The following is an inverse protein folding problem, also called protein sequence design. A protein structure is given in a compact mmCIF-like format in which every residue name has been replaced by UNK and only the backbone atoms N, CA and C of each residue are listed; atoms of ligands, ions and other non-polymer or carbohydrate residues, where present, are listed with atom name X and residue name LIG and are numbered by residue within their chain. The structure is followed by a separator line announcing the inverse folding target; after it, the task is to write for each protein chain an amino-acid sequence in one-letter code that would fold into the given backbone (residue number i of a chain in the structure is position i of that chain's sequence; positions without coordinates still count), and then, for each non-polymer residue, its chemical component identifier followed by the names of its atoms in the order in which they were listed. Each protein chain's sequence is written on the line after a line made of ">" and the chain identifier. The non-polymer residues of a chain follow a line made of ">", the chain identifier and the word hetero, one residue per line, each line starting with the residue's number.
data_IF_628593212913
#
_entry.id   IF_628593212913
#
_cell.length_a   1.000
_cell.length_b   1.000
_cell.length_c   1.000
_cell.angle_alpha   90.00
_cell.angle_beta   90.00
_cell.angle_gamma   90.00
#
_symmetry.space_group_name_H-M   'P 1'
#
loop_
_entity.id
_entity.type
_entity.pdbx_description
1 polymer ?
#
# COMPACT_ATOMS: atom_id res chain seq x y z
N UNK A 1 -5.19 19.77 7.58
CA UNK A 1 -6.15 19.25 7.94
C UNK A 1 -7.21 18.21 7.23
N UNK A 2 -7.96 17.79 7.47
CA UNK A 2 -8.65 16.27 6.99
C UNK A 2 -10.29 17.12 6.89
N UNK A 3 -10.72 17.02 5.34
CA UNK A 3 -12.17 17.15 5.74
C UNK A 3 -12.94 16.20 5.65
N UNK A 4 -13.55 16.36 6.56
CA UNK A 4 -15.15 14.89 6.84
C UNK A 4 -16.27 15.11 6.25
N UNK A 5 -17.01 16.06 6.29
CA UNK A 5 -18.22 15.72 5.58
C UNK A 5 -18.94 17.73 4.77
N UNK A 6 -19.40 17.29 3.94
CA UNK A 6 -20.02 18.27 3.77
C UNK A 6 -21.59 18.58 3.44
N UNK A 7 -22.62 19.10 3.58
CA UNK A 7 -23.64 19.16 3.75
C UNK A 7 -24.51 20.47 3.78
N UNK A 8 -25.70 20.09 2.79
CA UNK A 8 -26.52 21.41 2.32
C UNK A 8 -27.77 21.82 3.79
N UNK A 9 -28.05 22.55 4.10
CA UNK A 9 -28.19 22.86 5.18
C UNK A 9 -30.23 23.14 4.72
N UNK A 10 -30.91 21.82 4.83
CA UNK A 10 -32.27 22.01 4.12
C UNK A 10 -32.76 21.07 5.04
N UNK A 11 -34.01 21.18 4.89
CA UNK A 11 -35.42 20.62 5.99
C UNK A 11 -35.57 19.83 5.55
N UNK A 12 -35.47 19.09 4.12
CA UNK A 12 -35.39 18.22 3.18
C UNK A 12 -34.48 16.63 3.55
N UNK A 13 -33.31 17.12 4.22
CA UNK A 13 -32.09 16.54 4.37
C UNK A 13 -32.43 16.53 6.27
N UNK A 14 -33.01 17.34 6.65
CA UNK A 14 -33.75 17.08 8.09
C UNK A 14 -32.44 17.91 8.99
N UNK A 15 -31.81 18.94 7.98
CA UNK A 15 -30.46 19.61 8.76
C UNK A 15 -30.93 21.41 8.72
N UNK A 16 -31.27 21.45 9.78
CA UNK A 16 -31.80 23.23 9.64
C UNK A 16 -31.02 23.70 10.83
N UNK A 17 -30.53 23.15 11.28
CA UNK A 17 -29.25 23.85 12.82
C UNK A 17 -27.93 23.24 12.31
N UNK A 18 -27.05 23.96 13.08
CA UNK A 18 -25.59 23.21 13.49
C UNK A 18 -25.70 22.01 14.14
N UNK A 19 -26.40 22.00 15.16
CA UNK A 19 -26.31 20.78 15.84
C UNK A 19 -26.92 19.28 15.77
N UNK A 20 -28.01 19.62 14.29
CA UNK A 20 -28.43 18.87 13.45
C UNK A 20 -27.17 18.56 12.56
N UNK A 21 -26.78 19.10 11.81
CA UNK A 21 -25.32 19.03 11.40
C UNK A 21 -24.35 17.97 12.09
N UNK A 22 -24.40 18.36 13.27
CA UNK A 22 -23.16 17.45 14.19
C UNK A 22 -24.24 16.60 14.47
N UNK A 23 -24.80 16.06 14.71
CA UNK A 23 -25.50 14.55 15.21
C UNK A 23 -25.83 14.00 13.67
N UNK A 24 -25.93 14.61 12.54
CA UNK A 24 -25.54 13.63 10.87
C UNK A 24 -24.64 13.21 11.34
N UNK A 25 -23.05 14.06 11.67
CA UNK A 25 -21.94 13.82 11.57
C UNK A 25 -21.84 12.60 12.07
N UNK A 26 -22.19 12.67 13.67
CA UNK A 26 -21.75 11.17 14.70
C UNK A 26 -22.43 10.40 13.95
N UNK A 27 -23.68 10.15 13.54
CA UNK A 27 -24.46 9.09 12.60
C UNK A 27 -23.63 8.77 12.00
N UNK A 28 -23.37 9.48 10.76
CA UNK A 28 -22.09 8.70 10.15
C UNK A 28 -20.98 8.43 10.28
N UNK A 29 -20.10 8.55 11.10
CA UNK A 29 -19.56 8.12 11.87
C UNK A 29 -19.25 6.86 12.06
N UNK A 30 -20.72 6.28 12.80
CA UNK A 30 -21.04 5.26 14.12
C UNK A 30 -21.00 4.25 12.84
N UNK A 31 -21.70 4.61 11.48
CA UNK A 31 -21.83 3.55 10.48
C UNK A 31 -20.08 3.46 9.00
N UNK A 32 -19.55 3.99 9.85
CA UNK A 32 -18.48 4.16 9.17
C UNK A 32 -18.57 4.59 8.07
N UNK A 33 -19.00 6.07 7.53
CA UNK A 33 -19.30 6.58 6.70
C UNK A 33 -19.09 7.53 6.41
N UNK A 34 -18.01 7.98 7.23
CA UNK A 34 -16.60 9.24 6.98
C UNK A 34 -16.01 9.25 6.46
N UNK A 35 -15.36 9.53 5.50
CA UNK A 35 -14.74 9.67 4.31
C UNK A 35 -13.35 10.40 4.72
N UNK A 36 -12.44 10.79 4.91
CA UNK A 36 -11.40 11.90 5.65
C UNK A 36 -10.65 11.92 3.93
N UNK A 37 -10.43 13.44 3.68
CA UNK A 37 -9.57 13.56 2.82
C UNK A 37 -8.78 14.72 2.96
N UNK A 38 -7.46 14.69 3.35
CA UNK A 38 -6.19 15.54 3.40
C UNK A 38 -6.46 16.78 2.77
N UNK A 39 -6.37 18.18 2.73
CA UNK A 39 -6.11 19.57 2.43
C UNK A 39 -5.42 20.33 3.33
N UNK A 40 -5.05 21.62 2.67
CA UNK A 40 -4.62 22.47 3.21
C UNK A 40 -5.88 23.73 3.42
N UNK A 41 -5.35 24.35 4.60
CA UNK A 41 -6.74 25.28 4.79
C UNK A 41 -5.65 26.45 4.85
N UNK A 42 -6.61 27.41 4.15
CA UNK A 42 -5.53 28.35 3.91
C UNK A 42 -6.22 30.08 4.38
N UNK A 43 -6.12 30.76 5.07
CA UNK A 43 -7.01 32.11 5.44
C UNK A 43 -5.98 32.97 5.05
N UNK A 44 -6.79 34.25 4.25
CA UNK A 44 -6.30 35.28 3.55
C UNK A 44 -7.18 36.67 4.10
N UNK A 45 -6.77 37.92 3.34
CA UNK A 45 -7.37 39.10 3.97
C UNK A 45 -9.09 39.34 2.78
N UNK A 46 -8.87 38.14 2.00
CA UNK A 46 -10.51 37.75 1.04
C UNK A 46 -11.20 37.00 1.26
N UNK A 47 -10.57 35.38 1.25
CA UNK A 47 -11.20 34.45 1.36
C UNK A 47 -10.20 33.17 2.48
N UNK A 48 -11.54 31.99 2.56
CA UNK A 48 -10.85 30.79 3.44
C UNK A 48 -10.41 30.16 1.60
N UNK A 49 -9.26 29.50 1.45
CA UNK A 49 -9.26 28.21 0.63
C UNK A 49 -8.60 26.98 0.85
N UNK A 50 -9.39 26.05 0.21
CA UNK A 50 -8.96 24.48 0.36
C UNK A 50 -8.02 24.41 -0.20
N UNK A 51 -6.87 23.65 -0.88
CA UNK A 51 -5.90 23.40 -1.72
C UNK A 51 -5.27 22.69 -1.23
N UNK A 52 -4.86 21.15 -2.32
CA UNK A 52 -4.50 20.12 -2.44
C UNK A 52 -2.76 20.24 -2.00
N UNK A 53 -2.62 18.96 -1.07
CA UNK A 53 -1.80 18.80 -0.35
C UNK A 53 -0.34 18.95 -1.40
N UNK A 54 -0.66 18.12 -2.24
CA UNK A 54 0.28 17.60 -2.97
C UNK A 54 0.55 18.57 -4.65
N UNK A 55 -0.24 19.49 -4.92
CA UNK A 55 -0.47 19.80 -6.21
C UNK A 55 -0.48 21.22 -6.13
N UNK A 56 -1.07 21.73 -4.75
CA UNK A 56 -1.07 22.88 -4.44
C UNK A 56 -2.35 23.28 -5.31
N UNK A 57 -2.81 22.97 -5.74
CA UNK A 57 -4.60 23.19 -6.53
C UNK A 57 -4.96 23.34 -5.98
N UNK A 58 -5.98 25.07 -6.22
CA UNK A 58 -7.11 25.51 -5.56
C UNK A 58 -8.34 24.39 -6.13
N UNK A 59 -8.73 24.23 -4.54
CA UNK A 59 -10.45 23.01 -3.88
C UNK A 59 -11.23 23.79 -4.35
N UNK A 60 -11.26 24.57 -3.19
CA UNK A 60 -12.29 25.61 -3.21
C UNK A 60 -12.10 27.14 -2.34
N UNK A 61 -12.72 27.83 -2.68
CA UNK A 61 -12.43 29.33 -2.44
C UNK A 61 -13.85 29.73 -1.31
N UNK A 62 -13.68 30.41 -0.73
CA UNK A 62 -15.06 30.34 0.55
C UNK A 62 -14.29 32.08 0.50
N UNK A 63 -15.44 32.89 0.00
CA UNK A 63 -14.80 34.60 0.13
C UNK A 63 -15.24 34.90 1.53
N UNK A 64 -14.94 35.97 2.32
CA UNK A 64 -15.14 35.88 3.57
C UNK A 64 -16.70 36.83 3.75
N UNK A 65 -17.08 37.48 2.75
CA UNK A 65 -18.01 37.70 2.89
C UNK A 65 -19.57 36.54 2.75
N UNK A 66 -19.11 35.36 2.10
CA UNK A 66 -19.66 34.20 1.84
C UNK A 66 -19.85 33.09 3.57
N UNK A 67 -19.27 33.57 4.59
CA UNK A 67 -18.85 32.75 5.43
C UNK A 67 -19.91 33.36 6.56
N UNK A 68 -20.82 32.55 6.72
CA UNK A 68 -21.89 33.03 8.05
C UNK A 68 -21.77 32.83 9.42
N UNK A 69 -21.01 31.30 9.43
CA UNK A 69 -20.97 30.78 10.84
C UNK A 69 -19.08 30.47 10.99
N UNK A 70 -18.50 30.37 11.97
CA UNK A 70 -17.32 29.79 12.41
C UNK A 70 -17.65 28.65 13.86
N UNK A 71 -17.11 27.65 13.94
CA UNK A 71 -17.41 27.13 15.43
C UNK A 71 -16.47 25.88 15.33
N UNK A 72 -16.00 25.98 16.51
CA UNK A 72 -14.80 24.49 17.22
C UNK A 72 -16.14 23.44 17.68
N UNK A 73 -15.57 22.02 17.22
CA UNK A 73 -16.19 21.02 18.11
C UNK A 73 -15.15 19.63 18.68
N UNK A 74 -15.45 20.42 20.22
CA UNK A 74 -14.31 19.47 20.73
C UNK A 74 -14.50 17.94 20.88
N UNK A 75 -13.70 17.28 21.08
CA UNK A 75 -13.98 15.91 21.28
C UNK A 75 -14.85 14.60 21.39
N UNK A 76 -15.27 15.08 19.55
CA UNK A 76 -16.62 14.03 19.63
C UNK A 76 -15.74 12.89 18.21
N UNK A 77 -16.73 12.05 18.91
CA UNK A 77 -16.03 10.79 18.09
C UNK A 77 -14.88 10.20 18.65
N UNK A 78 -14.16 9.91 17.16
CA UNK A 78 -12.63 9.30 17.26
C UNK A 78 -11.50 10.70 16.66
N UNK A 79 -12.28 11.76 16.70
CA UNK A 79 -11.90 13.47 16.57
C UNK A 79 -11.52 14.23 17.86
N UNK A 80 -10.07 14.53 18.16
CA UNK A 80 -10.41 15.22 19.26
C UNK A 80 -10.79 17.01 18.65
N UNK A 81 -10.40 17.17 17.91
CA UNK A 81 -10.36 18.84 17.75
C UNK A 81 -11.14 19.25 15.83
N UNK A 82 -11.84 19.42 15.68
CA UNK A 82 -13.42 19.55 14.53
C UNK A 82 -13.79 21.16 14.53
N UNK A 83 -12.92 21.54 13.14
CA UNK A 83 -13.32 22.75 13.09
C UNK A 83 -14.49 23.01 11.91
N UNK A 84 -15.46 23.37 12.07
CA UNK A 84 -16.96 23.82 11.55
C UNK A 84 -17.34 25.43 10.64
N UNK A 85 -17.45 24.76 9.50
CA UNK A 85 -17.50 26.00 8.71
C UNK A 85 -18.58 26.45 7.87
N UNK A 86 -19.46 27.39 8.14
CA UNK A 86 -20.72 27.55 7.31
C UNK A 86 -20.96 28.75 6.29
N UNK A 87 -20.97 28.60 5.04
CA UNK A 87 -20.60 29.31 4.18
C UNK A 87 -22.28 29.40 3.34
N UNK A 88 -22.78 30.33 2.77
CA UNK A 88 -23.69 30.46 1.69
C UNK A 88 -22.93 32.06 0.56
N UNK A 89 -22.88 31.08 -0.13
CA UNK A 89 -22.92 32.17 -1.47
C UNK A 89 -24.05 32.99 -2.16
N UNK A 90 -24.20 34.06 -2.39
CA UNK A 90 -25.11 34.97 -3.12
C UNK A 90 -26.22 33.98 -3.60
N UNK A 91 -25.44 32.94 -4.52
CA UNK A 91 -26.28 32.61 -5.74
C UNK A 91 -26.79 31.10 -4.71
N UNK A 92 -26.73 30.87 -3.83
CA UNK A 92 -26.73 29.66 -3.01
C UNK A 92 -28.53 29.95 -2.34
N UNK A 93 -29.09 29.54 -2.64
CA UNK A 93 -30.58 29.41 -2.16
C UNK A 93 -30.40 28.75 -0.39
N UNK A 94 -29.66 28.18 0.21
CA UNK A 94 -29.27 27.54 1.16
C UNK A 94 -27.77 27.07 1.77
N UNK A 95 -27.21 27.25 3.10
CA UNK A 95 -26.71 27.42 3.28
C UNK A 95 -25.67 25.98 2.95
N UNK A 96 -23.95 25.70 2.99
CA UNK A 96 -23.55 24.69 3.12
C UNK A 96 -22.59 24.56 4.54
N UNK A 97 -22.66 23.38 5.45
CA UNK A 97 -21.86 23.17 6.18
C UNK A 97 -20.90 21.72 6.02
N UNK A 98 -19.70 23.18 6.68
CA UNK A 98 -18.42 22.00 6.45
C UNK A 98 -17.78 21.43 7.40
N UNK A 99 -17.29 20.15 7.87
CA UNK A 99 -16.47 19.57 9.04
C UNK A 99 -15.17 18.91 8.89
N UNK A 100 -14.38 19.36 9.28
CA UNK A 100 -12.69 19.69 9.11
C UNK A 100 -12.28 18.59 10.91
N UNK A 101 -11.56 17.81 10.47
CA UNK A 101 -10.41 17.02 11.51
C UNK A 101 -9.29 18.08 11.33
N UNK A 102 -8.86 18.18 12.26
CA UNK A 102 -7.34 19.22 12.71
C UNK A 102 -6.75 18.94 13.47
N UNK A 103 -5.87 18.44 12.82
CA UNK A 103 -4.82 16.76 13.11
C UNK A 103 -3.54 17.41 14.18
N UNK A 104 -2.74 18.62 12.91
CA UNK A 104 -1.77 19.12 13.12
C UNK A 104 -1.51 20.67 13.67
N UNK A 105 -2.56 21.36 13.77
CA UNK A 105 -3.38 22.49 14.12
C UNK A 105 -4.43 22.47 14.83
N UNK A 106 -4.32 22.91 15.94
CA UNK A 106 -5.85 22.03 16.56
C UNK A 106 -6.95 23.87 16.37
N UNK A 107 -8.14 23.10 16.55
CA UNK A 107 -9.42 23.66 15.55
C UNK A 107 -9.76 25.33 16.28
N UNK A 108 -8.90 25.05 17.68
CA UNK A 108 -9.42 26.84 18.23
C UNK A 108 -8.38 27.37 17.69
N UNK A 109 -7.36 27.15 16.95
CA UNK A 109 -6.47 28.21 16.78
C UNK A 109 -6.54 28.86 15.12
N UNK A 110 -7.34 27.72 14.36
CA UNK A 110 -8.15 27.80 13.33
C UNK A 110 -9.03 28.50 12.73
N UNK A 111 -10.11 28.36 14.23
CA UNK A 111 -11.18 29.21 13.99
C UNK A 111 -10.49 30.62 14.96
N UNK A 112 -9.81 31.04 15.71
CA UNK A 112 -9.31 32.32 15.99
C UNK A 112 -9.02 33.19 14.62
N UNK A 113 -7.88 32.40 14.30
CA UNK A 113 -7.59 33.00 12.46
C UNK A 113 -8.75 33.67 11.79
N UNK A 114 -9.96 32.66 11.30
CA UNK A 114 -10.71 32.93 10.37
C UNK A 114 -11.46 33.89 11.09
N UNK A 115 -12.16 34.25 12.37
CA UNK A 115 -12.57 34.85 13.10
C UNK A 115 -11.94 36.63 12.83
N UNK A 116 -10.50 36.28 13.20
CA UNK A 116 -9.66 37.63 13.30
C UNK A 116 -10.06 37.86 11.73
N UNK A 117 -10.11 37.00 10.53
CA UNK A 117 -10.08 37.56 9.39
C UNK A 117 -11.93 38.11 8.96
N UNK A 118 -12.33 37.56 9.30
CA UNK A 118 -14.09 38.22 9.43
C UNK A 118 -14.31 39.38 10.11
N UNK A 119 -13.39 39.86 11.25
CA UNK A 119 -13.55 40.96 12.15
C UNK A 119 -12.78 42.13 11.20
N UNK A 120 -11.27 41.92 10.85
CA UNK A 120 -10.85 42.92 9.77
C UNK A 120 -11.67 43.44 8.73
N UNK A 121 -12.17 42.05 8.09
CA UNK A 121 -13.15 42.09 6.67
C UNK A 121 -14.35 43.06 7.21
N UNK A 122 -14.89 42.72 8.16
CA UNK A 122 -16.56 43.63 8.55
C UNK A 122 -16.10 44.78 9.13
N UNK A 123 -15.13 44.81 9.97
CA UNK A 123 -14.98 45.80 10.64
C UNK A 123 -13.77 47.56 10.07
N UNK A 124 -12.70 46.64 8.78
CA UNK A 124 -11.62 47.37 8.95
C UNK A 124 -10.57 47.40 10.20
N UNK A 125 -10.71 46.44 11.24
CA UNK A 125 -10.05 46.59 11.92
C UNK A 125 -8.33 46.17 11.53
N UNK A 126 -7.49 46.11 12.40
CA UNK A 126 -5.99 45.15 11.55
C UNK A 126 -5.64 44.22 13.12
N UNK A 127 -6.66 43.41 13.49
CA UNK A 127 -6.08 42.34 14.90
C UNK A 127 -5.90 41.10 14.68
N UNK A 128 -6.04 40.30 12.93
CA UNK A 128 -5.52 39.79 12.49
C UNK A 128 -3.94 39.09 12.74
N UNK A 129 -2.86 40.38 12.42
CA UNK A 129 -1.81 40.34 12.74
C UNK A 129 -1.12 39.73 14.18
N UNK A 130 -2.14 40.58 14.80
CA UNK A 130 -1.69 40.02 16.23
C UNK A 130 -2.14 38.47 16.71
N UNK A 131 -3.27 38.35 16.35
CA UNK A 131 -3.40 36.81 16.42
C UNK A 131 -2.60 35.95 15.82
N UNK A 132 -2.05 36.33 14.43
CA UNK A 132 -1.20 35.36 13.52
C UNK A 132 -0.08 35.07 14.92
N UNK A 133 0.41 36.15 15.29
CA UNK A 133 1.90 36.31 16.03
C UNK A 133 1.63 35.29 17.48
N UNK A 134 0.34 35.21 18.00
CA UNK A 134 0.14 34.58 18.96
C UNK A 134 -0.36 33.54 18.85
N UNK A 135 -0.67 33.01 17.98
CA UNK A 135 -0.55 31.44 17.02
C UNK A 135 0.81 30.77 16.92
N UNK A 136 1.03 31.63 16.34
CA UNK A 136 2.81 30.95 16.03
C UNK A 136 3.45 30.72 17.31
N UNK A 137 3.62 31.46 18.30
CA UNK A 137 3.88 31.15 19.87
C UNK A 137 3.07 30.07 20.27
N UNK A 138 2.06 29.63 20.57
CA UNK A 138 1.47 28.54 20.88
C UNK A 138 1.84 27.35 19.87
N UNK A 139 1.90 27.80 18.78
CA UNK A 139 2.73 26.36 17.97
C UNK A 139 4.23 26.02 18.19
N UNK A 140 5.02 27.04 18.22
CA UNK A 140 6.47 26.80 18.93
C UNK A 140 6.68 26.67 20.48
N UNK A 141 5.72 26.51 21.15
CA UNK A 141 5.66 25.80 22.35
C UNK A 141 5.08 25.05 22.44
N UNK A 142 4.65 24.23 21.57
CA UNK A 142 4.21 23.08 21.72
C UNK A 142 5.40 21.88 21.08
N UNK A 143 6.16 22.95 19.88
CA UNK A 143 7.13 21.62 19.27
C UNK A 143 7.92 21.70 19.96
N UNK A 144 8.53 22.82 20.95
CA UNK A 144 9.46 22.55 22.27
C UNK A 144 9.35 21.36 23.20
N UNK A 145 7.52 21.29 23.46
CA UNK A 145 7.12 20.41 24.53
C UNK A 145 7.74 18.72 23.89
N UNK A 146 7.38 18.93 22.40
CA UNK A 146 7.68 17.51 21.96
C UNK A 146 8.98 17.04 21.95
N UNK A 147 9.45 15.64 22.63
CA UNK A 147 11.03 15.24 22.15
C UNK A 147 11.57 15.51 20.57
N UNK A 148 12.56 16.16 20.35
CA UNK A 148 13.10 15.50 19.41
C UNK A 148 13.10 13.84 18.82
N UNK A 149 12.83 14.13 17.59
CA UNK A 149 12.47 12.92 16.68
C UNK A 149 13.71 12.50 17.31
N UNK A 150 14.23 11.03 18.61
CA UNK A 150 14.83 10.41 18.48
C UNK A 150 15.39 9.01 17.14
N UNK A 151 16.54 8.98 16.42
CA UNK A 151 16.68 8.33 15.51
C UNK A 151 16.38 6.73 16.49
N UNK A 152 16.56 5.73 16.13
CA UNK A 152 16.12 4.53 16.73
C UNK A 152 16.73 3.80 17.52
N UNK A 153 16.15 4.30 18.66
CA UNK A 153 17.17 3.87 20.04
C UNK A 153 18.19 2.96 20.01
N UNK A 154 19.14 2.98 20.78
CA UNK A 154 20.68 2.27 20.87
C UNK A 154 19.89 1.47 21.24
N UNK A 155 20.22 0.05 20.66
CA UNK A 155 19.43 -1.49 21.16
C UNK A 155 20.61 -1.67 22.60
N UNK A 156 20.18 -2.24 22.97
CA UNK A 156 21.41 -2.11 24.40
C UNK A 156 22.29 -3.83 24.44
N UNK A 157 23.15 -3.10 24.00
CA UNK A 157 24.34 -4.34 24.33
C UNK A 157 24.31 -4.96 25.08
N UNK A 158 23.64 -5.93 25.08
CA UNK A 158 23.99 -7.15 26.31
C UNK A 158 25.04 -7.85 26.38
N UNK A 159 26.25 -7.42 27.37
CA UNK A 159 27.29 -7.60 27.37
C UNK A 159 27.46 -8.57 28.32
N UNK A 160 27.78 -9.91 28.11
CA UNK A 160 27.59 -11.05 29.19
C UNK A 160 28.73 -10.71 29.81
N UNK A 161 28.66 -11.09 31.32
CA UNK A 161 29.24 -10.96 32.51
C UNK A 161 28.55 -11.87 33.49
N UNK A 162 29.33 -13.49 33.43
CA UNK A 162 29.72 -13.75 34.46
C UNK A 162 30.40 -13.12 35.87
N UNK A 163 29.58 -13.86 36.88
CA UNK A 163 30.60 -12.78 37.96
C UNK A 163 29.56 -13.16 39.41
N UNK A 164 29.60 -14.60 39.75
CA UNK A 164 29.68 -14.80 41.46
C UNK A 164 28.58 -14.16 42.59
N UNK A 165 28.25 -14.81 43.43
CA UNK A 165 27.87 -14.95 44.83
C UNK A 165 27.12 -14.45 45.33
N UNK A 166 26.75 -15.51 46.42
CA UNK A 166 26.06 -15.39 47.60
C UNK A 166 24.70 -15.16 48.36
N UNK A 167 23.48 -16.16 48.66
CA UNK A 167 23.17 -16.12 50.07
C UNK A 167 22.82 -17.71 50.17
N UNK A 168 23.11 -18.05 51.06
CA UNK A 168 23.33 -19.28 51.96
C UNK A 168 21.88 -19.21 52.62
N UNK A 169 20.85 -20.35 52.61
CA UNK A 169 20.37 -20.84 54.56
C UNK A 169 19.84 -22.41 54.41
N UNK A 170 20.56 -23.41 54.38
CA UNK A 170 19.62 -24.63 55.43
C UNK A 170 19.11 -25.65 54.29
N UNK A 171 19.11 -26.68 54.58
CA UNK A 171 19.55 -27.88 55.68
C UNK A 171 19.86 -29.26 54.90
N UNK A 172 20.82 -30.46 54.94
CA UNK A 172 21.88 -31.08 54.32
C UNK A 172 20.53 -32.54 53.95
N UNK A 173 21.56 -33.57 53.39
CA UNK A 173 20.88 -34.91 52.90
C UNK A 173 21.32 -36.08 53.77
N UNK A 174 20.73 -37.49 53.46
CA UNK A 174 22.30 -38.10 52.32
C UNK A 174 22.16 -38.81 51.47
N UNK A 175 22.46 -38.87 50.06
CA UNK A 175 23.72 -39.68 49.52
C UNK A 175 22.99 -41.11 48.74
N UNK A 176 23.54 -41.46 47.96
CA UNK A 176 25.03 -41.57 46.94
C UNK A 176 25.13 -42.43 45.38
N UNK A 177 25.68 -42.57 44.54
CA UNK A 177 26.79 -42.49 43.69
C UNK A 177 26.78 -42.10 42.58
N UNK A 178 27.82 -42.25 42.45
CA UNK A 178 29.10 -41.63 41.04
C UNK A 178 28.76 -41.94 40.01
N UNK A 179 30.41 -42.04 39.06
CA UNK A 179 29.80 -40.67 38.14
C UNK A 179 30.01 -41.54 36.52
N UNK A 180 29.79 -41.17 35.30
CA UNK A 180 30.42 -41.00 34.42
C UNK A 180 29.89 -40.19 32.91
N UNK A 181 30.90 -39.50 32.10
CA UNK A 181 30.57 -39.08 30.52
C UNK A 181 29.80 -37.90 30.62
N UNK A 182 30.63 -36.77 30.52
CA UNK A 182 30.27 -35.71 29.66
C UNK A 182 30.48 -36.21 28.32
N UNK A 183 30.07 -35.54 27.21
CA UNK A 183 30.21 -35.47 25.50
C UNK A 183 29.01 -36.51 24.96
N UNK A 184 27.82 -35.75 24.96
CA UNK A 184 27.31 -35.11 23.42
C UNK A 184 25.75 -34.13 23.65
N UNK A 185 26.41 -33.08 24.32
CA UNK A 185 24.65 -32.22 23.86
C UNK A 185 25.35 -30.73 22.90
N UNK A 186 26.04 -30.88 21.71
CA UNK A 186 26.19 -29.97 21.27
C UNK A 186 25.38 -30.45 19.73
N UNK A 187 24.74 -31.59 19.47
CA UNK A 187 24.38 -31.78 18.60
C UNK A 187 22.98 -31.52 18.16
N UNK A 188 22.17 -31.22 19.65
CA UNK A 188 20.94 -30.46 20.50
C UNK A 188 20.79 -29.32 19.92
N UNK A 189 21.87 -28.87 20.63
CA UNK A 189 21.55 -27.19 20.63
C UNK A 189 21.67 -26.29 19.24
N UNK A 190 22.74 -27.18 18.20
CA UNK A 190 22.73 -26.71 17.09
C UNK A 190 21.01 -27.10 15.76
N UNK A 191 20.94 -27.98 16.40
CA UNK A 191 19.71 -28.44 15.34
C UNK A 191 18.47 -27.32 16.49
N UNK A 192 17.96 -27.38 17.64
CA UNK A 192 17.45 -25.87 18.08
C UNK A 192 17.36 -24.69 17.61
N UNK A 193 18.90 -24.40 17.01
CA UNK A 193 19.58 -23.05 16.64
C UNK A 193 18.58 -22.76 15.38
N UNK A 194 19.09 -23.81 14.56
CA UNK A 194 18.75 -23.87 13.23
C UNK A 194 17.16 -23.46 13.10
N UNK A 195 16.24 -24.83 13.94
CA UNK A 195 14.69 -24.82 14.14
C UNK A 195 14.27 -22.72 14.31
N UNK A 196 14.97 -22.32 15.25
CA UNK A 196 14.58 -20.94 15.97
C UNK A 196 14.79 -19.69 14.86
N UNK A 197 15.90 -20.28 14.06
CA UNK A 197 16.43 -19.28 12.35
C UNK A 197 15.30 -19.68 11.68
N UNK A 198 14.77 -20.68 11.51
CA UNK A 198 13.71 -21.10 10.02
C UNK A 198 12.66 -20.73 10.62
N UNK A 199 11.90 -20.31 12.15
CA UNK A 199 11.02 -19.89 12.37
C UNK A 199 10.74 -18.39 12.73
N UNK A 200 11.78 -17.84 13.10
CA UNK A 200 12.11 -16.33 12.79
C UNK A 200 11.76 -15.87 11.32
N UNK A 201 12.03 -16.54 10.32
CA UNK A 201 12.48 -16.58 9.05
C UNK A 201 10.97 -16.47 8.55
N UNK A 202 10.08 -17.17 8.94
CA UNK A 202 8.87 -17.79 8.30
C UNK A 202 7.63 -16.68 9.15
N UNK A 203 8.17 -16.16 10.19
CA UNK A 203 7.34 -14.99 10.67
C UNK A 203 7.36 -13.72 10.48
N UNK A 204 8.78 -13.13 9.70
CA UNK A 204 9.38 -12.28 9.42
C UNK A 204 8.58 -12.20 7.67
N UNK A 205 8.62 -13.13 7.04
CA UNK A 205 7.93 -13.47 5.43
C UNK A 205 6.49 -13.29 5.67
N UNK A 206 6.11 -13.89 6.95
CA UNK A 206 4.42 -13.59 7.30
C UNK A 206 4.33 -12.34 7.55
N UNK A 207 4.84 -11.21 8.25
CA UNK A 207 4.61 -10.08 8.14
C UNK A 207 4.50 -9.31 6.95
N UNK A 208 5.67 -9.67 6.20
CA UNK A 208 6.12 -8.88 4.90
C UNK A 208 4.64 -9.35 4.20
N UNK A 209 4.22 -10.75 4.33
CA UNK A 209 2.74 -10.84 3.16
C UNK A 209 1.79 -10.18 4.16
N UNK A 210 1.55 -10.22 5.16
CA UNK A 210 0.02 -9.19 5.60
C UNK A 210 0.46 -7.71 5.66
N UNK A 211 1.66 -7.20 5.76
CA UNK A 211 1.46 -5.68 4.95
C UNK A 211 1.60 -5.40 3.62
N UNK A 212 1.66 -6.18 2.48
CA UNK A 212 1.87 -6.56 1.57
C UNK A 212 -0.23 -6.69 1.13
N UNK A 213 -0.86 -7.68 1.93
CA UNK A 213 -2.19 -7.70 1.43
C UNK A 213 -2.98 -6.40 2.26
N UNK A 214 -2.61 -5.76 3.56
CA UNK A 214 -3.16 -4.72 3.87
C UNK A 214 -3.07 -3.58 2.83
N UNK A 215 -1.61 -3.26 2.28
CA UNK A 215 -1.18 -2.29 1.37
C UNK A 215 -2.36 -2.63 0.25
N UNK A 216 -2.27 -3.81 -0.79
CA UNK A 216 -3.91 -4.27 -2.02
C UNK A 216 -5.03 -3.91 -1.58
N UNK A 217 -5.07 -4.32 -0.69
CA UNK A 217 -6.40 -4.14 0.44
C UNK A 217 -6.98 -2.47 0.34
N UNK A 218 -6.38 -1.62 0.93
CA UNK A 218 -6.44 -0.50 1.09
C UNK A 218 -6.02 0.86 -0.45
N UNK A 219 -5.21 -0.30 -1.75
CA UNK A 219 -5.39 0.39 -2.69
C UNK A 219 -6.91 0.37 -3.72
N UNK A 220 -7.20 -1.12 -3.23
CA UNK A 220 -8.92 -1.54 -3.89
C UNK A 220 -9.94 -0.66 -3.27
N UNK A 221 -9.45 -0.30 -2.10
CA UNK A 221 -10.81 0.29 -1.50
C UNK A 221 -10.69 1.66 -1.59
N UNK A 222 -9.52 2.31 -1.75
CA UNK A 222 -9.03 3.56 -2.34
C UNK A 222 -10.05 3.69 -3.92
N UNK A 223 -9.62 2.95 -5.09
CA UNK A 223 -10.19 2.68 -6.39
C UNK A 223 -11.58 2.98 -6.42
N UNK A 224 -12.41 1.91 -5.41
CA UNK A 224 -14.02 2.26 -5.21
C UNK A 224 -14.38 3.09 -4.96
N UNK A 225 -13.52 4.03 -3.89
CA UNK A 225 -13.66 5.29 -3.92
C UNK A 225 -13.90 6.41 -4.25
N UNK A 226 -12.98 6.17 -5.57
CA UNK A 226 -12.42 7.56 -5.96
C UNK A 226 -13.49 6.98 -7.73
N UNK A 227 -14.50 5.56 -7.74
CA UNK A 227 -15.20 5.69 -8.89
C UNK A 227 -16.34 6.04 -8.65
N UNK A 228 -17.21 5.49 -7.20
CA UNK A 228 -17.97 5.61 -6.15
C UNK A 228 -18.36 7.40 -6.78
N UNK A 229 -17.09 8.90 -6.43
CA UNK A 229 -17.20 10.07 -6.18
C UNK A 229 -16.87 10.28 -7.80
N UNK A 230 -16.50 9.85 -8.48
CA UNK A 230 -16.63 9.79 -10.16
C UNK A 230 -17.98 10.09 -10.70
N UNK A 231 -18.93 8.86 -9.94
CA UNK A 231 -20.23 8.49 -10.27
C UNK A 231 -20.61 9.88 -10.16
N UNK A 232 -20.93 10.12 -8.49
CA UNK A 232 -21.67 11.14 -8.36
C UNK A 232 -21.70 12.47 -8.44
N UNK A 233 -20.24 12.82 -9.00
CA UNK A 233 -20.01 14.15 -9.57
C UNK A 233 -20.39 13.97 -11.02
N UNK A 234 -20.63 13.02 -11.57
CA UNK A 234 -21.20 12.96 -13.35
C UNK A 234 -22.50 13.23 -13.20
N UNK A 235 -23.16 12.15 -12.59
CA UNK A 235 -24.76 12.54 -11.87
C UNK A 235 -25.30 14.25 -11.78
N UNK A 236 -24.23 14.53 -11.12
CA UNK A 236 -24.58 16.23 -10.50
C UNK A 236 -24.63 17.10 -12.07
N UNK A 237 -23.37 16.96 -12.95
CA UNK A 237 -22.85 17.55 -13.77
C UNK A 237 -24.45 17.07 -15.22
N UNK A 238 -25.12 15.98 -15.21
CA UNK A 238 -25.71 15.53 -15.76
C UNK A 238 -27.25 16.52 -14.88
N UNK A 239 -27.30 16.60 -14.00
CA UNK A 239 -28.46 17.31 -13.67
C UNK A 239 -28.81 18.88 -13.60
N UNK A 240 -27.60 19.58 -14.21
CA UNK A 240 -27.20 21.23 -14.16
C UNK A 240 -27.06 21.56 -15.70
N UNK A 241 -28.10 22.21 -16.19
CA UNK A 241 -28.43 23.09 -17.25
C UNK A 241 -27.55 24.56 -17.25
N UNK A 242 -26.86 24.70 -15.90
CA UNK A 242 -25.96 25.17 -15.47
C UNK A 242 -24.48 25.18 -15.21
N UNK A 243 -23.43 26.32 -15.79
CA UNK A 243 -22.22 25.76 -15.42
C UNK A 243 -21.52 25.95 -14.20
N UNK A 244 -22.04 26.27 -12.88
CA UNK A 244 -21.68 26.74 -11.75
C UNK A 244 -21.47 25.44 -10.53
N UNK A 245 -20.45 25.23 -10.19
CA UNK A 245 -19.58 24.63 -9.38
C UNK A 245 -21.14 24.18 -7.64
N UNK A 246 -21.03 23.04 -7.50
CA UNK A 246 -22.10 22.85 -6.24
C UNK A 246 -21.43 22.75 -5.15
N UNK A 247 -21.99 22.35 -4.03
CA UNK A 247 -21.09 22.51 -2.61
C UNK A 247 -20.10 21.10 -2.69
N UNK A 248 -18.96 21.95 -1.93
CA UNK A 248 -17.55 21.00 -2.09
C UNK A 248 -17.39 19.99 -3.21
N UNK A 249 -18.29 20.90 -4.73
CA UNK A 249 -17.71 20.05 -5.97
C UNK A 249 -16.06 20.33 -6.10
N UNK A 250 -15.28 20.90 -5.39
CA UNK A 250 -13.70 20.37 -5.67
C UNK A 250 -13.65 19.37 -4.65
N UNK A 251 -13.55 19.38 -3.27
CA UNK A 251 -13.26 18.19 -2.88
C UNK A 251 -13.57 16.61 -3.45
N UNK A 252 -15.04 16.59 -3.87
CA UNK A 252 -15.86 15.27 -4.63
C UNK A 252 -14.90 15.30 -6.19
N UNK A 253 -14.46 16.77 -7.03
CA UNK A 253 -13.13 16.28 -8.17
C UNK A 253 -12.31 16.14 -7.78
N UNK A 254 -11.17 16.54 -6.30
CA UNK A 254 -10.50 15.50 -5.71
C UNK A 254 -10.18 14.60 -5.68
N UNK A 255 -11.58 13.60 -4.72
CA UNK A 255 -12.20 12.34 -4.29
C UNK A 255 -11.98 11.53 -5.88
N UNK A 256 -12.57 12.36 -7.08
CA UNK A 256 -13.23 11.53 -8.19
C UNK A 256 -11.92 10.55 -9.03
N UNK A 257 -10.84 11.34 -8.34
CA UNK A 257 -9.08 11.19 -9.22
C UNK A 257 -8.93 10.30 -9.09
N UNK A 258 -8.19 9.52 -9.97
CA UNK A 258 -7.98 8.42 -9.98
C UNK A 258 -6.45 8.06 -9.42
N UNK A 259 -5.93 6.80 -8.62
CA UNK A 259 -4.80 6.90 -8.54
C UNK A 259 -3.89 7.08 -9.26
N UNK A 260 -2.47 7.62 -9.22
CA UNK A 260 -1.53 7.53 -9.99
C UNK A 260 -1.06 6.73 -10.65
N UNK A 261 -0.38 6.67 -11.86
CA UNK A 261 0.33 5.00 -12.53
C UNK A 261 1.01 4.68 -11.96
N UNK A 262 1.80 5.47 -10.76
CA UNK A 262 2.81 4.86 -9.89
C UNK A 262 2.29 4.35 -8.92
N UNK A 263 1.34 4.27 -8.42
CA UNK A 263 0.31 3.94 -7.01
C UNK A 263 0.01 2.64 -7.68
N UNK A 264 -0.64 2.58 -9.16
CA UNK A 264 -1.09 1.20 -9.60
C UNK A 264 0.22 0.46 -10.08
N UNK A 265 1.45 1.07 -10.19
CA UNK A 265 2.73 -0.49 -10.73
C UNK A 265 2.73 -0.78 -9.26
N UNK A 266 3.57 0.21 -8.12
CA UNK A 266 3.26 -0.51 -6.92
C UNK A 266 2.50 -1.41 -6.20
N UNK A 267 1.00 -1.06 -6.60
CA UNK A 267 0.29 -2.37 -6.30
C UNK A 267 0.61 -3.61 -6.95
N UNK A 268 0.91 -3.38 -8.45
CA UNK A 268 1.06 -4.72 -8.95
C UNK A 268 2.18 -5.39 -8.56
N UNK A 269 3.06 -4.32 -8.44
CA UNK A 269 4.63 -5.05 -7.61
C UNK A 269 4.35 -5.52 -6.47
N UNK A 270 3.05 -5.25 -5.46
CA UNK A 270 3.27 -5.77 -4.18
C UNK A 270 1.98 -7.28 -4.13
N UNK A 271 1.20 -7.04 -5.73
CA UNK A 271 0.76 -8.49 -5.94
C UNK A 271 1.65 -9.60 -6.31
N UNK A 272 2.57 -9.05 -7.15
CA UNK A 272 3.68 -10.38 -7.65
C UNK A 272 4.51 -10.71 -6.07
N UNK A 273 4.57 -9.57 -5.31
CA UNK A 273 5.60 -10.24 -4.32
C UNK A 273 4.19 -11.53 -3.42
N UNK A 274 3.19 -10.96 -3.16
CA UNK A 274 2.20 -11.59 -2.82
C UNK A 274 2.19 -13.32 -2.82
N UNK A 275 1.71 -13.16 -4.51
CA UNK A 275 2.10 -14.82 -4.63
C UNK A 275 3.24 -15.13 -4.90
N UNK A 276 4.51 -14.73 -4.59
CA UNK A 276 5.50 -15.09 -3.87
C UNK A 276 5.69 -15.56 -3.23
N UNK A 277 5.40 -14.75 -1.86
CA UNK A 277 5.27 -15.22 -0.49
C UNK A 277 4.38 -16.56 -0.41
N UNK A 278 2.76 -15.93 -0.67
CA UNK A 278 2.07 -17.17 -0.80
C UNK A 278 2.31 -18.79 -1.49
N UNK A 279 3.31 -18.97 -2.00
CA UNK A 279 3.79 -20.29 -2.83
C UNK A 279 5.03 -20.64 -2.19
N UNK A 280 6.25 -19.72 -1.47
CA UNK A 280 6.82 -19.68 -0.46
C UNK A 280 6.28 -20.20 1.48
N UNK A 281 5.50 -19.58 1.97
CA UNK A 281 4.35 -20.33 2.77
C UNK A 281 3.50 -20.87 2.79
N UNK A 282 3.36 -21.40 1.58
CA UNK A 282 1.95 -22.57 1.67
C UNK A 282 1.99 -23.75 2.84
N UNK A 283 2.74 -24.46 3.38
CA UNK A 283 2.77 -25.36 4.55
C UNK A 283 3.11 -24.44 5.78
N UNK A 284 2.42 -23.06 6.16
CA UNK A 284 2.32 -22.74 7.25
C UNK A 284 1.35 -21.40 7.31
N UNK A 285 0.61 -21.37 6.03
CA UNK A 285 -0.60 -20.54 6.33
C UNK A 285 -2.07 -21.75 6.16
N UNK A 286 -2.52 -21.21 7.60
CA UNK A 286 -4.03 -21.94 7.20
C UNK A 286 -5.03 -20.91 8.17
N UNK A 287 -6.40 -21.00 7.64
CA UNK A 287 -7.43 -20.32 7.63
C UNK A 287 -7.40 -18.93 7.57
N UNK A 288 -7.69 -18.41 6.23
CA UNK A 288 -7.57 -19.36 5.32
C UNK A 288 -6.05 -19.81 4.71
N UNK A 289 -6.10 -20.82 3.96
CA UNK A 289 -4.88 -21.51 3.13
C UNK A 289 -4.56 -20.54 1.80
N UNK A 290 -3.01 -21.08 1.91
CA UNK A 290 -2.77 -20.19 0.45
C UNK A 290 -3.20 -20.02 -0.66
N UNK A 291 -4.01 -21.12 -0.87
CA UNK A 291 -4.88 -21.11 -2.28
C UNK A 291 -5.62 -20.53 -2.40
N UNK A 292 -6.34 -20.90 -0.74
CA UNK A 292 -7.55 -19.58 -1.26
C UNK A 292 -7.16 -17.62 -0.74
N UNK A 293 -5.99 -17.59 -0.09
CA UNK A 293 -5.84 -16.30 -0.80
C UNK A 293 -4.92 -15.74 -1.51
N UNK A 294 -4.81 -16.55 -2.72
CA UNK A 294 -4.41 -16.45 -4.39
C UNK A 294 -5.75 -16.24 -4.69
N UNK A 295 -6.72 -17.02 -4.70
CA UNK A 295 -8.11 -16.79 -5.31
C UNK A 295 -9.08 -15.16 -4.68
N UNK A 296 -8.78 -15.11 -3.38
CA UNK A 296 -8.86 -13.59 -2.48
C UNK A 296 -8.22 -12.39 -3.36
N UNK A 297 -7.22 -13.04 -3.86
CA UNK A 297 -6.27 -11.44 -4.66
C UNK A 297 -6.69 -11.69 -6.14
N UNK A 298 -7.29 -12.75 -7.11
CA UNK A 298 -7.94 -12.64 -8.35
C UNK A 298 -8.73 -11.30 -8.66
N UNK A 299 -9.38 -11.50 -7.76
CA UNK A 299 -10.94 -10.02 -7.85
C UNK A 299 -10.74 -8.87 -7.44
N UNK A 300 -9.51 -8.50 -6.62
CA UNK A 300 -8.54 -7.42 -6.76
C UNK A 300 -8.10 -7.04 -7.91
N UNK A 301 -7.35 -8.33 -8.24
CA UNK A 301 -6.31 -7.83 -9.70
C UNK A 301 -7.95 -7.62 -10.69
N UNK A 302 -8.45 -8.36 -10.72
CA UNK A 302 -9.26 -7.90 -12.15
C UNK A 302 -9.57 -6.56 -12.05
N UNK A 303 -9.82 -5.97 -10.63
CA UNK A 303 -10.98 -4.59 -11.02
C UNK A 303 -9.84 -3.83 -10.78
N UNK A 304 -8.49 -4.10 -10.47
CA UNK A 304 -6.91 -3.09 -10.45
C UNK A 304 -7.08 -2.94 -11.91
N UNK A 305 -6.65 -3.77 -12.51
CA UNK A 305 -6.57 -4.16 -14.39
C UNK A 305 -7.68 -3.22 -14.91
N UNK A 306 -8.79 -3.34 -14.46
CA UNK A 306 -9.94 -3.03 -15.36
C UNK A 306 -10.05 -1.56 -15.21
N UNK A 307 -9.08 -1.01 -14.15
CA UNK A 307 -9.63 0.61 -13.49
C UNK A 307 -8.07 1.25 -14.31
N UNK A 308 -7.35 0.70 -14.16
CA UNK A 308 -6.10 1.44 -15.15
C UNK A 308 -6.44 1.30 -16.96
N UNK A 309 -7.17 1.14 -16.85
CA UNK A 309 -8.07 0.74 -18.71
C UNK A 309 -7.76 -0.62 -19.61
N UNK A 310 -7.07 -1.40 -18.47
CA UNK A 310 -6.72 -2.82 -19.27
C UNK A 310 -5.01 -3.44 -18.78
N UNK A 311 -5.11 -4.51 -19.39
CA UNK A 311 -3.65 -5.24 -18.94
C UNK A 311 -2.11 -4.22 -19.30
N UNK A 312 -1.91 -3.76 -20.01
CA UNK A 312 -0.93 -2.67 -20.45
C UNK A 312 0.34 -2.76 -19.51
N UNK A 313 -0.98 -2.08 -18.71
CA UNK A 313 0.18 -1.38 -17.23
C UNK A 313 0.66 -2.53 -16.98
N UNK A 314 0.05 -2.81 -15.99
CA UNK A 314 0.68 -4.69 -15.51
C UNK A 314 1.64 -5.27 -16.54
N UNK A 315 1.20 -5.63 -17.64
CA UNK A 315 2.51 -5.96 -18.63
C UNK A 315 3.59 -5.39 -18.45
N UNK A 316 3.96 -4.18 -18.47
CA UNK A 316 5.13 -3.30 -17.91
C UNK A 316 5.73 -3.81 -16.65
N UNK A 317 4.85 -3.98 -15.54
CA UNK A 317 5.83 -4.38 -14.48
C UNK A 317 6.53 -5.46 -14.19
N UNK A 318 7.91 -5.44 -14.61
CA UNK A 318 9.07 -6.18 -14.24
C UNK A 318 9.13 -6.57 -12.62
N UNK A 319 9.80 -5.98 -12.03
CA UNK A 319 9.90 -6.88 -10.46
C UNK A 319 8.86 -6.49 -9.63
N UNK A 320 9.06 -7.80 -8.50
CA UNK A 320 10.04 -8.57 -8.72
C UNK A 320 9.24 -9.51 -9.90
N UNK A 321 10.21 -10.26 -10.03
CA UNK A 321 9.77 -11.68 -11.17
C UNK A 321 9.10 -12.74 -10.25
N UNK A 322 8.17 -13.62 -10.88
CA UNK A 322 7.80 -14.56 -9.87
C UNK A 322 8.78 -15.92 -9.95
N UNK A 323 8.53 -16.39 -8.97
CA UNK A 323 9.77 -17.73 -8.53
C UNK A 323 8.91 -18.99 -9.44
N UNK A 324 9.99 -20.14 -9.55
CA UNK A 324 9.56 -21.22 -10.62
C UNK A 324 8.38 -21.94 -8.91
N UNK A 325 8.54 -21.72 -8.16
CA UNK A 325 7.14 -22.35 -7.17
C UNK A 325 5.90 -21.53 -7.31
N UNK A 326 6.16 -20.52 -7.66
CA UNK A 326 4.79 -19.46 -8.12
C UNK A 326 4.35 -19.55 -8.81
N UNK A 327 4.73 -19.41 -9.81
CA UNK A 327 4.37 -19.92 -11.16
C UNK A 327 3.51 -21.11 -11.32
N UNK A 328 4.29 -22.50 -10.48
CA UNK A 328 3.80 -23.83 -10.49
C UNK A 328 2.47 -23.57 -9.39
N UNK A 329 2.63 -23.12 -8.82
CA UNK A 329 1.52 -23.14 -8.01
C UNK A 329 0.51 -22.32 -8.14
N UNK A 330 0.52 -20.96 -8.86
CA UNK A 330 -0.69 -19.98 -9.52
C UNK A 330 -1.56 -21.46 -10.31
N UNK A 331 -0.35 -22.20 -11.90
CA UNK A 331 -0.73 -23.11 -13.08
C UNK A 331 -1.88 -24.23 -12.06
N UNK A 332 -1.41 -24.37 -11.02
CA UNK A 332 -1.93 -26.02 -10.10
C UNK A 332 -3.37 -25.41 -9.43
N UNK A 333 -3.11 -24.10 -8.92
CA UNK A 333 -4.92 -24.12 -8.08
C UNK A 333 -5.78 -22.98 -9.04
N UNK A 334 -4.93 -22.31 -9.67
CA UNK A 334 -6.08 -21.42 -10.41
C UNK A 334 -7.61 -21.95 -11.34
N UNK A 335 -8.47 -21.12 -11.70
CA UNK A 335 -9.28 -21.70 -12.26
C UNK A 335 -9.78 -21.10 -13.59
N UNK A 336 -10.44 -21.57 -14.50
CA UNK A 336 -9.94 -21.71 -15.84
C UNK A 336 -10.00 -19.65 -16.38
N UNK A 337 -11.12 -19.01 -15.44
CA UNK A 337 -11.40 -17.36 -15.50
C UNK A 337 -10.33 -16.86 -14.93
N UNK A 338 -9.24 -17.31 -14.05
CA UNK A 338 -8.15 -16.90 -13.33
C UNK A 338 -6.71 -17.18 -14.34
N UNK A 339 -7.24 -18.26 -15.02
CA UNK A 339 -5.99 -18.83 -15.74
C UNK A 339 -5.59 -17.19 -16.98
N UNK A 340 -6.92 -17.18 -17.60
CA UNK A 340 -7.30 -16.42 -18.46
C UNK A 340 -6.88 -15.04 -18.11
N UNK A 341 -7.06 -14.77 -16.78
CA UNK A 341 -6.83 -13.23 -16.52
C UNK A 341 -4.87 -13.34 -16.59
N UNK A 342 -4.70 -14.71 -15.84
CA UNK A 342 -3.56 -13.94 -15.37
C UNK A 342 -2.22 -14.46 -16.77
N UNK A 343 -2.84 -15.03 -17.81
CA UNK A 343 -1.99 -15.08 -18.93
C UNK A 343 -2.01 -13.76 -19.85
N UNK A 344 -3.51 -13.08 -20.14
CA UNK A 344 -3.20 -12.13 -20.16
C UNK A 344 -2.75 -11.04 -19.48
N UNK A 345 -2.00 -11.06 -18.70
CA UNK A 345 -1.05 -10.29 -17.90
C UNK A 345 1.10 -10.51 -18.49
N UNK A 346 0.54 -11.30 -19.40
CA UNK A 346 2.26 -11.45 -20.45
C UNK A 346 3.37 -11.93 -19.65
N UNK A 347 4.14 -12.06 -20.34
CA UNK A 347 5.41 -12.56 -20.00
C UNK A 347 6.39 -12.39 -18.61
N UNK A 348 5.94 -11.08 -17.98
CA UNK A 348 6.40 -10.69 -16.95
C UNK A 348 5.57 -11.37 -15.84
N UNK A 349 4.42 -11.95 -15.94
CA UNK A 349 3.57 -12.44 -15.11
C UNK A 349 3.57 -14.13 -14.93
N UNK A 350 3.69 -14.39 -15.91
CA UNK A 350 3.32 -15.78 -16.79
C UNK A 350 4.90 -16.62 -16.81
N UNK A 351 6.30 -15.98 -17.02
CA UNK A 351 7.74 -16.82 -16.88
C UNK A 351 8.11 -16.85 -15.95
N UNK A 352 8.82 -17.58 -15.23
CA UNK A 352 9.07 -17.61 -13.70
C UNK A 352 10.78 -17.08 -14.02
N UNK A 353 11.29 -16.64 -12.72
CA UNK A 353 12.82 -16.28 -12.81
C UNK A 353 13.55 -16.92 -13.44
N UNK A 354 13.61 -18.57 -13.18
CA UNK A 354 14.26 -19.28 -13.76
C UNK A 354 14.90 -19.56 -14.90
N UNK A 355 12.99 -19.46 -15.60
CA UNK A 355 12.99 -18.93 -17.40
C UNK A 355 13.52 -17.67 -17.83
N UNK A 356 13.85 -16.53 -17.07
CA UNK A 356 13.88 -15.46 -17.61
C UNK A 356 15.57 -15.24 -17.97
N UNK A 357 15.75 -14.53 -19.43
CA UNK A 357 16.91 -14.14 -19.92
C UNK A 357 17.80 -13.90 -18.56
N UNK A 358 19.10 -14.96 -18.51
CA UNK A 358 20.05 -14.26 -17.31
C UNK A 358 20.76 -12.97 -17.51
N UNK A 359 21.42 -12.37 -19.16
CA UNK A 359 22.01 -11.47 -19.21
C UNK A 359 20.76 -10.08 -18.83
N UNK A 360 19.76 -10.29 -18.55
CA UNK A 360 18.70 -9.53 -17.94
C UNK A 360 19.04 -8.73 -16.80
N UNK A 361 19.24 -7.54 -17.14
CA UNK A 361 19.60 -6.61 -15.28
C UNK A 361 18.10 -6.55 -14.64
N UNK A 362 17.59 -7.34 -13.73
CA UNK A 362 16.36 -6.98 -13.00
C UNK A 362 16.29 -6.75 -11.07
N UNK A 363 15.88 -5.23 -11.52
CA UNK A 363 16.37 -4.32 -10.38
C UNK A 363 15.70 -5.52 -8.85
N UNK A 364 16.17 -5.94 -8.02
CA UNK A 364 15.82 -6.19 -6.72
C UNK A 364 14.41 -5.29 -6.45
N UNK A 365 13.33 -5.67 -6.24
CA UNK A 365 12.15 -5.61 -5.32
C UNK A 365 12.03 -4.83 -3.85
N UNK A 366 12.14 -3.94 -3.28
CA UNK A 366 12.37 -4.09 -2.32
C UNK A 366 10.64 -3.19 -1.54
N UNK A 367 9.67 -3.74 -0.92
CA UNK A 367 8.59 -2.88 -0.89
C UNK A 367 8.57 -2.13 -0.13
N UNK A 368 8.05 -1.10 -0.28
CA UNK A 368 7.65 0.50 0.50
C UNK A 368 6.14 0.19 1.16
N UNK A 369 5.79 -0.13 2.88
CA UNK A 369 4.74 -0.03 3.01
C UNK A 369 4.24 1.48 3.61
N UNK A 370 2.92 1.66 3.29
CA UNK A 370 2.27 2.45 3.86
C UNK A 370 1.98 3.62 5.10
N UNK A 371 2.36 1.96 6.28
CA UNK A 371 2.07 2.25 8.10
C UNK A 371 3.48 2.81 8.37
N UNK A 372 4.56 2.61 7.06
CA UNK A 372 5.91 3.23 7.59
C UNK A 372 6.92 2.25 7.64
N UNK A 373 6.14 0.90 8.01
CA UNK A 373 7.64 -0.36 8.36
C UNK A 373 8.11 -1.01 7.33
N UNK A 374 9.42 -0.97 7.17
CA UNK A 374 10.14 -1.55 6.33
C UNK A 374 10.84 -2.82 6.81
N UNK A 375 10.70 -3.88 5.53
CA UNK A 375 11.30 -4.73 5.56
C UNK A 375 12.34 -5.44 6.03
N UNK A 376 12.73 -6.58 6.30
CA UNK A 376 14.69 -6.73 6.54
C UNK A 376 14.97 -6.66 5.27
N UNK A 377 16.07 -6.23 4.79
CA UNK A 377 16.64 -6.51 3.40
C UNK A 377 17.07 -8.01 3.25
N UNK A 378 17.86 -8.58 4.32
CA UNK A 378 18.28 -9.50 3.97
C UNK A 378 17.19 -11.02 3.69
N UNK A 379 16.38 -10.81 3.85
CA UNK A 379 14.81 -11.42 3.71
C UNK A 379 14.85 -11.70 1.53
N UNK A 380 14.69 -10.52 1.61
CA UNK A 380 14.75 -10.45 -0.02
C UNK A 380 16.44 -11.22 -0.77
N UNK A 381 17.64 -10.85 -0.35
CA UNK A 381 18.76 -11.22 -0.40
C UNK A 381 18.39 -12.98 -0.63
N UNK A 382 18.91 -13.45 -1.71
CA UNK A 382 18.38 -14.59 -2.02
C UNK A 382 17.35 -15.08 -1.72
N UNK A 383 15.98 -14.52 -2.10
CA UNK A 383 15.05 -15.00 -2.56
C UNK A 383 14.85 -15.79 -3.92
N UNK A 384 13.94 -17.28 -4.09
CA UNK A 384 13.97 -17.83 -5.13
C UNK A 384 13.26 -17.18 -6.45
N UNK A 385 12.72 -15.29 -6.06
CA UNK A 385 12.49 -14.65 -7.57
C UNK A 385 13.57 -13.60 -7.50
N UNK A 386 14.63 -13.99 -7.02
CA UNK A 386 15.64 -12.90 -7.69
C UNK A 386 17.21 -13.95 -7.57
N UNK A 387 17.10 -15.12 -7.33
CA UNK A 387 18.37 -15.91 -7.26
C UNK A 387 17.53 -17.32 -8.31
N UNK A 388 18.40 -17.43 -9.43
CA UNK A 388 18.32 -18.97 -9.99
C UNK A 388 19.03 -20.32 -9.34
N UNK A 389 18.28 -20.78 -8.37
CA UNK A 389 18.75 -21.97 -7.71
C UNK A 389 18.94 -23.23 -8.44
N UNK A 390 18.54 -23.22 -9.51
CA UNK A 390 19.03 -24.16 -10.96
C UNK A 390 20.29 -24.09 -11.24
N UNK A 391 21.29 -22.67 -11.12
CA UNK A 391 22.59 -22.04 -11.57
C UNK A 391 23.75 -22.77 -10.30
N UNK A 392 23.06 -22.76 -8.84
CA UNK A 392 23.80 -22.79 -7.82
C UNK A 392 24.50 -24.17 -7.55
N UNK A 393 23.31 -24.91 -7.80
CA UNK A 393 23.42 -26.65 -8.23
C UNK A 393 24.30 -26.79 -8.90
N UNK A 394 24.59 -26.17 -10.31
CA UNK A 394 24.85 -26.43 -11.60
C UNK A 394 26.22 -26.30 -11.49
N UNK A 395 26.72 -24.51 -10.70
CA UNK A 395 27.72 -24.53 -10.42
C UNK A 395 28.60 -25.01 -9.38
N UNK A 396 28.45 -25.84 -8.14
CA UNK A 396 28.59 -26.40 -7.24
C UNK A 396 28.84 -28.32 -7.99
N UNK A 397 27.83 -28.62 -8.70
CA UNK A 397 28.29 -29.61 -9.63
C UNK A 397 29.39 -29.77 -10.75
N UNK A 398 29.53 -28.11 -11.81
CA UNK A 398 30.72 -28.15 -12.06
C UNK A 398 31.99 -27.96 -11.48
N UNK A 399 31.75 -27.38 -10.20
CA UNK A 399 33.36 -27.59 -9.11
C UNK A 399 33.47 -28.50 -8.40
N UNK A 400 32.88 -29.53 -8.18
CA UNK A 400 33.51 -30.75 -7.47
C UNK A 400 33.40 -32.21 -9.18
N UNK A 401 34.20 -31.53 -9.61
CA UNK A 401 34.29 -32.81 -10.90
C UNK A 401 34.97 -33.70 -10.84
N UNK A 402 33.96 -35.13 -10.65
CA UNK A 402 34.58 -36.20 -11.32
C UNK A 402 34.20 -36.44 -12.05
N UNK A 403 34.81 -37.30 -13.42
CA UNK A 403 34.27 -37.70 -14.14
C UNK A 403 33.48 -39.32 -14.29
N UNK A 404 32.47 -39.52 -13.93
CA UNK A 404 31.87 -40.49 -14.17
C UNK A 404 31.59 -40.74 -16.06
N UNK A 405 32.27 -41.68 -16.53
CA UNK A 405 32.33 -42.13 -17.70
C UNK A 405 31.72 -43.79 -17.55
N UNK A 406 30.45 -43.40 -17.82
CA UNK A 406 29.78 -45.11 -18.62
C UNK A 406 29.01 -45.11 -19.45
N UNK A 407 29.69 -46.00 -20.40
CA UNK A 407 29.03 -46.14 -21.40
C UNK A 407 27.50 -47.12 -21.72
N UNK A 408 26.76 -47.17 -22.67
CA UNK A 408 26.23 -48.33 -23.44
C UNK A 408 25.94 -48.23 -24.34
N UNK A 409 26.33 -49.31 -25.04
CA UNK A 409 26.49 -49.63 -26.48
C UNK A 409 24.96 -49.84 -27.11
N UNK A 410 24.97 -49.46 -28.49
CA UNK A 410 24.07 -49.79 -29.74
C UNK A 410 25.13 -49.75 -30.91
N UNK A 411 25.38 -51.25 -31.39
CA UNK A 411 25.92 -51.52 -32.55
C UNK A 411 24.75 -52.10 -33.45
N UNK A 412 24.82 -51.61 -34.90
CA UNK A 412 24.83 -52.22 -36.21
C UNK A 412 23.16 -51.92 -36.53
N UNK A 413 22.85 -51.97 -37.61
CA UNK A 413 23.31 -51.32 -39.24
C UNK A 413 22.53 -50.75 -40.23
N UNK A 414 23.49 -49.73 -40.97
CA UNK A 414 23.63 -49.77 -42.17
C UNK A 414 22.56 -49.24 -42.76
N UNK A 415 23.29 -47.73 -43.83
CA UNK A 415 22.82 -46.72 -44.65
C UNK A 415 23.69 -46.73 -45.57
N UNK A 416 23.66 -47.46 -46.73
CA UNK A 416 24.79 -47.03 -47.97
C UNK A 416 24.46 -45.95 -48.70
N UNK A 417 25.48 -45.15 -49.20
CA UNK A 417 25.24 -43.53 -50.02
C UNK A 417 25.05 -43.95 -51.06
N UNK A 418 24.40 -42.97 -51.98
CA UNK A 418 24.72 -42.53 -53.08
C UNK A 418 23.60 -40.82 -53.31
N UNK A 419 24.76 -39.91 -53.15
CA UNK A 419 25.38 -39.25 -54.23
C UNK A 419 24.01 -37.99 -54.44
N UNK A 420 24.52 -36.82 -54.33
CA UNK A 420 23.87 -35.74 -55.44
C UNK A 420 24.33 -35.35 -56.82
N UNK A 421 23.09 -34.89 -57.76
CA UNK A 421 23.68 -34.29 -58.92
C UNK A 421 22.39 -33.73 -58.94
N UNK A 422 22.98 -32.06 -59.46
CA UNK A 422 22.49 -31.11 -59.84
C UNK A 422 22.37 -31.14 -61.12
N UNK A 423 21.25 -30.46 -61.84
CA UNK A 423 20.80 -29.90 -62.97
C UNK A 423 19.24 -29.31 -62.51
N UNK A 424 19.28 -27.97 -62.82
CA UNK A 424 18.94 -26.72 -64.01
C UNK A 424 17.32 -26.86 -64.63
N UNK A 425 16.74 -26.43 -64.77
CA UNK A 425 16.46 -25.48 -65.06
C UNK A 425 14.34 -24.72 -65.56
N UNK A 426 14.54 -23.27 -65.35
CA UNK A 426 13.49 -22.55 -65.73
C UNK A 426 11.86 -22.81 -65.82
N UNK A 427 11.58 -21.58 -65.54
CA UNK A 427 10.10 -20.91 -65.85
C UNK A 427 9.25 -21.76 -66.55
N UNK A 428 7.75 -21.04 -65.96
CA UNK A 428 7.02 -20.61 -67.05
C UNK A 428 5.67 -20.54 -65.72
N UNK A 429 5.49 -19.07 -65.73
CA UNK A 429 4.10 -18.70 -64.82
C UNK A 429 3.64 -17.87 -66.22
N UNK A 430 2.11 -17.41 -66.00
CA UNK A 430 1.34 -17.66 -65.02
C UNK A 430 -0.18 -18.15 -65.40
N UNK A 431 -1.22 -17.84 -64.61
CA UNK A 431 -2.29 -17.25 -64.83
C UNK A 431 -3.74 -18.27 -65.09
N UNK A 432 -5.22 -18.76 -64.18
CA UNK A 432 -6.12 -18.35 -64.83
C UNK A 432 -7.32 -19.02 -63.50
N UNK A 433 -7.48 -18.06 -62.88
CA UNK A 433 -9.38 -18.06 -61.94
C UNK A 433 -10.12 -19.52 -62.25
N UNK A 434 -10.11 -19.35 -60.32
CA UNK A 434 -12.02 -18.83 -60.47
C UNK A 434 -12.32 -19.22 -59.20
#
# INVERSE_FOLDING_TARGET
>A
LQHLATFIMDKSESITTVDDAIRKLILLNSKEKIWTQEMLLQVNDKSIRLLDCETQEELEDFPLPTVQHCQTVLNQMRYSSILLLVCQDSEQHKPDIHFFNCDEVEAEMVHEDIESALADHKHGKKIRPQTLKANQEKIKQRQSILPPPQGPAPIPIQHDMRGSAMNRNRVAPPSQHDPDYERRSSGSHDHEESRAMLAQKIEKETQILNCTLDDIELFVARLQKAAEAFRQLNQRKKGKKNKKKGPAEGMLTLRARPPSEAEFIDCFQKTKLAFNLLAKLRKHIQNPSASELVHFLFGPLELIINSCGGPELARSVLSPLLSKDATDFLRGHLTPKEINLWDSLGETWTRSRAEWPRDANIPTYIPKFRNGWEPPTEIFRGAPWEIDIGHLQEELSSANGYPYRNSSLKRGQAAEQTQAGDAFKQNVTPHGNR
#
